data_IF_619895510153
#
_entry.id   IF_619895510153
#
_cell.length_a   1.000
_cell.length_b   1.000
_cell.length_c   1.000
_cell.angle_alpha   90.00
_cell.angle_beta   90.00
_cell.angle_gamma   90.00
#
_symmetry.space_group_name_H-M   'P 1'
#
loop_
_entity.id
_entity.type
_entity.pdbx_description
1 polymer ?
#
# COMPACT_ATOMS: atom_id res chain seq x y z
N UNK A 1 -16.48 -8.34 -3.10
CA UNK A 1 -16.89 -9.23 -2.05
C UNK A 1 -17.78 -10.49 -2.12
N UNK A 2 -17.05 -11.51 -2.13
CA UNK A 2 -17.47 -13.35 -2.24
C UNK A 2 -18.30 -13.35 -1.41
N UNK A 3 -19.00 -14.56 -2.00
CA UNK A 3 -20.32 -15.30 -1.59
C UNK A 3 -20.04 -16.28 -0.90
N UNK A 4 -20.74 -16.47 0.17
CA UNK A 4 -20.25 -17.95 1.48
C UNK A 4 -20.46 -18.79 0.66
N UNK A 5 -19.79 -20.11 0.56
CA UNK A 5 -19.81 -21.39 -0.29
C UNK A 5 -21.09 -22.12 0.80
N UNK A 6 -21.35 -21.63 1.91
CA UNK A 6 -22.50 -22.67 2.91
C UNK A 6 -23.60 -21.56 2.31
N UNK A 7 -23.77 -20.78 2.77
CA UNK A 7 -25.19 -20.06 3.07
C UNK A 7 -25.53 -18.82 1.71
N UNK A 8 -24.81 -18.63 0.62
CA UNK A 8 -24.48 -17.69 -0.23
C UNK A 8 -24.18 -16.51 -0.03
N UNK A 9 -24.65 -16.03 1.67
CA UNK A 9 -24.74 -14.50 2.14
C UNK A 9 -23.08 -13.53 1.61
N UNK A 10 -23.06 -12.74 1.58
CA UNK A 10 -22.22 -11.89 1.27
C UNK A 10 -20.60 -12.51 2.48
N UNK A 11 -19.60 -11.79 2.17
CA UNK A 11 -18.54 -12.68 2.82
C UNK A 11 -17.43 -11.12 2.69
N UNK A 12 -16.84 -10.88 4.45
CA UNK A 12 -16.60 -8.98 4.24
C UNK A 12 -14.83 -9.75 4.32
N UNK A 13 -13.71 -9.47 3.55
CA UNK A 13 -12.45 -9.07 3.53
C UNK A 13 -12.65 -8.59 4.93
N UNK A 14 -11.57 -9.57 5.58
CA UNK A 14 -11.03 -9.21 7.27
C UNK A 14 -9.29 -9.11 6.67
N UNK A 15 -8.28 -9.51 5.99
CA UNK A 15 -7.32 -9.34 5.88
C UNK A 15 -6.90 -9.92 4.53
N UNK A 16 -5.83 -9.42 3.76
CA UNK A 16 -5.46 -9.69 2.58
C UNK A 16 -3.59 -10.12 2.45
N UNK A 17 -3.08 -10.91 2.23
CA UNK A 17 -1.87 -11.09 2.01
C UNK A 17 -1.55 -11.18 0.13
N UNK A 18 -1.00 -10.71 -0.20
CA UNK A 18 -0.01 -11.29 -1.62
C UNK A 18 1.00 -12.55 -1.39
N UNK A 19 0.45 -13.69 -2.15
CA UNK A 19 0.93 -14.77 -1.91
C UNK A 19 2.20 -14.69 -3.49
N UNK A 20 1.82 -14.38 -4.00
CA UNK A 20 2.86 -13.83 -5.37
C UNK A 20 2.78 -12.40 -5.85
N UNK A 21 3.53 -11.75 -6.94
CA UNK A 21 2.68 -10.62 -7.77
C UNK A 21 1.12 -10.62 -8.14
N UNK A 22 1.04 -11.79 -8.93
CA UNK A 22 -0.19 -11.88 -9.92
C UNK A 22 -0.64 -12.71 -8.63
N UNK A 23 -1.47 -13.23 -7.62
CA UNK A 23 -1.92 -13.48 -6.70
C UNK A 23 -1.71 -13.23 -5.08
N UNK A 24 -2.98 -12.65 -4.91
CA UNK A 24 -4.01 -12.37 -3.79
C UNK A 24 -4.50 -13.02 -3.12
N UNK A 25 -4.02 -13.68 -1.84
CA UNK A 25 -4.81 -14.42 -0.71
C UNK A 25 -5.63 -13.25 -0.24
N UNK A 26 -7.16 -13.70 0.20
CA UNK A 26 -7.79 -13.03 1.32
C UNK A 26 -8.56 -13.84 1.70
N UNK A 27 -8.53 -13.82 3.62
CA UNK A 27 -9.43 -14.35 4.73
C UNK A 27 -10.95 -13.71 4.61
N UNK A 28 -11.96 -14.15 4.24
CA UNK A 28 -13.63 -13.91 4.36
C UNK A 28 -13.77 -14.18 5.78
N UNK A 29 -14.78 -13.49 6.07
CA UNK A 29 -15.69 -14.11 7.28
C UNK A 29 -17.51 -13.90 6.51
N UNK A 30 -18.32 -14.55 6.70
CA UNK A 30 -19.61 -14.43 6.39
C UNK A 30 -20.13 -13.61 7.33
N UNK A 31 -21.15 -12.57 6.66
CA UNK A 31 -21.75 -10.84 7.32
C UNK A 31 -22.65 -11.82 8.13
N UNK A 32 -23.37 -12.84 7.44
CA UNK A 32 -24.21 -13.89 8.26
C UNK A 32 -24.12 -14.55 9.88
N UNK A 33 -24.20 -13.63 11.29
CA UNK A 33 -24.09 -14.40 11.90
C UNK A 33 -23.96 -15.99 12.84
N UNK A 34 -25.27 -16.64 12.06
CA UNK A 34 -25.61 -17.50 12.13
C UNK A 34 -24.64 -18.77 11.11
N UNK A 35 -24.08 -18.21 10.02
CA UNK A 35 -22.67 -19.07 9.47
C UNK A 35 -21.82 -19.00 9.97
N UNK A 36 -21.62 -17.31 10.31
CA UNK A 36 -19.70 -17.06 11.05
C UNK A 36 -18.87 -17.96 9.94
N UNK A 37 -19.12 -18.58 8.94
CA UNK A 37 -18.32 -18.77 8.47
C UNK A 37 -17.09 -18.21 8.10
N UNK A 38 -15.54 -18.92 8.09
CA UNK A 38 -14.46 -17.93 7.62
C UNK A 38 -13.27 -18.78 6.46
N UNK A 39 -13.25 -17.81 6.06
CA UNK A 39 -12.44 -18.75 4.89
C UNK A 39 -11.81 -17.95 4.05
N UNK A 40 -10.61 -18.63 3.03
CA UNK A 40 -9.29 -18.07 2.29
C UNK A 40 -10.22 -17.98 0.98
N UNK A 41 -9.51 -17.23 -0.02
CA UNK A 41 -9.89 -17.15 -1.26
C UNK A 41 -8.73 -16.44 -1.99
N UNK A 42 -7.92 -16.96 -2.86
CA UNK A 42 -7.03 -16.90 -4.02
C UNK A 42 -7.80 -15.93 -5.05
N UNK A 43 -7.29 -14.58 -5.44
CA UNK A 43 -7.57 -13.91 -6.70
C UNK A 43 -6.32 -13.54 -7.46
N UNK A 44 -6.73 -14.16 -8.56
CA UNK A 44 -5.52 -14.21 -8.99
C UNK A 44 -6.02 -13.61 -10.90
N UNK A 45 -4.90 -12.24 -11.31
CA UNK A 45 -4.77 -11.61 -12.34
C UNK A 45 -4.83 -12.89 -13.97
N UNK A 46 -5.74 -13.36 -14.37
CA UNK A 46 -5.71 -14.22 -15.48
C UNK A 46 -5.18 -13.45 -16.59
N UNK A 47 -5.17 -11.95 -17.24
CA UNK A 47 -4.91 -11.37 -18.39
C UNK A 47 -5.23 -10.10 -17.70
N UNK A 48 -4.17 -8.93 -18.60
CA UNK A 48 -4.10 -7.42 -18.06
C UNK A 48 -4.72 -7.10 -19.78
N UNK A 49 -6.27 -6.56 -19.77
CA UNK A 49 -7.11 -6.04 -21.35
C UNK A 49 -6.38 -5.16 -21.57
N UNK A 50 -5.89 -3.85 -20.32
CA UNK A 50 -5.37 -2.55 -21.33
C UNK A 50 -4.10 -2.63 -20.15
N UNK A 51 -3.01 -1.99 -20.54
CA UNK A 51 -2.11 -1.86 -20.18
C UNK A 51 -2.31 0.26 -19.42
N UNK A 52 -2.15 0.61 -18.44
CA UNK A 52 -2.17 1.65 -18.06
C UNK A 52 -0.97 2.46 -19.55
N UNK A 53 -1.57 3.74 -19.77
CA UNK A 53 -0.89 4.83 -20.70
C UNK A 53 0.36 5.44 -19.47
N UNK A 54 1.75 5.27 -20.15
CA UNK A 54 2.75 5.49 -19.57
C UNK A 54 2.98 6.44 -20.54
N UNK A 55 2.37 7.68 -19.68
CA UNK A 55 2.37 8.93 -20.33
C UNK A 55 4.44 9.55 -19.14
N UNK A 56 5.42 9.08 -19.59
CA UNK A 56 6.88 9.34 -19.67
C UNK A 56 6.87 10.53 -18.92
N UNK A 57 6.62 11.23 -17.60
CA UNK A 57 6.51 11.96 -16.67
C UNK A 57 8.10 12.65 -16.84
N UNK A 58 8.62 13.93 -17.82
CA UNK A 58 9.76 13.91 -18.32
C UNK A 58 10.55 14.09 -16.85
N UNK A 59 11.66 13.35 -16.71
CA UNK A 59 12.35 13.33 -15.61
C UNK A 59 13.16 14.31 -14.56
N UNK A 60 12.33 14.86 -13.49
CA UNK A 60 12.59 16.07 -12.78
C UNK A 60 14.31 16.48 -13.62
N UNK A 61 14.48 17.52 -13.86
CA UNK A 61 15.78 17.92 -14.14
C UNK A 61 16.42 18.03 -13.44
N UNK A 62 18.01 17.63 -12.94
CA UNK A 62 18.83 17.60 -11.72
C UNK A 62 19.22 19.07 -11.73
N UNK A 63 18.88 19.55 -11.50
CA UNK A 63 19.85 21.32 -10.93
C UNK A 63 19.41 22.14 -9.81
N UNK A 64 20.11 21.88 -8.95
CA UNK A 64 21.17 22.70 -7.65
C UNK A 64 21.87 21.95 -6.84
N UNK A 65 22.89 22.64 -6.60
CA UNK A 65 23.81 22.21 -5.67
C UNK A 65 22.99 22.47 -4.06
N UNK A 66 23.00 21.54 -3.37
CA UNK A 66 22.31 22.23 -2.02
C UNK A 66 23.34 22.75 -1.49
N UNK A 67 22.89 24.39 -1.12
CA UNK A 67 23.54 25.21 -0.41
C UNK A 67 23.55 24.96 1.14
N UNK A 68 25.08 24.63 1.27
CA UNK A 68 25.39 24.42 2.52
C UNK A 68 25.08 25.47 3.77
N UNK A 69 24.16 25.36 4.56
CA UNK A 69 23.76 26.65 4.92
C UNK A 69 24.67 26.79 6.31
N UNK A 70 25.88 27.41 5.87
CA UNK A 70 26.49 28.12 6.77
C UNK A 70 26.17 28.42 8.07
N UNK A 71 25.61 27.98 9.23
CA UNK A 71 24.94 28.31 10.79
C UNK A 71 26.40 29.23 11.13
N UNK A 72 26.56 30.77 11.21
CA UNK A 72 27.18 31.28 12.55
C UNK A 72 26.80 31.32 13.50
N UNK A 73 27.69 30.23 13.87
CA UNK A 73 27.54 30.27 15.56
C UNK A 73 27.55 31.60 16.38
N UNK A 74 26.10 32.22 16.98
CA UNK A 74 26.15 33.11 17.60
C UNK A 74 25.68 32.11 19.09
N UNK A 75 27.20 32.50 19.42
CA UNK A 75 27.46 32.61 21.38
C UNK A 75 28.69 32.22 21.85
N UNK A 76 29.89 32.84 21.70
CA UNK A 76 31.34 32.59 22.60
C UNK A 76 31.27 33.86 23.17
N UNK A 77 30.54 33.94 24.98
CA UNK A 77 30.48 34.91 25.18
C UNK A 77 32.32 35.54 25.51
N UNK A 78 32.79 36.29 24.92
CA UNK A 78 34.14 37.02 25.81
C UNK A 78 34.13 37.87 26.87
N UNK A 79 33.90 38.04 27.63
CA UNK A 79 34.59 38.81 29.22
C UNK A 79 34.85 37.98 30.04
N UNK A 80 35.97 37.16 29.95
CA UNK A 80 37.17 37.17 31.06
C UNK A 80 37.45 37.91 30.74
N UNK A 81 37.28 39.25 32.20
CA UNK A 81 37.90 39.55 33.49
C UNK A 81 37.18 40.84 34.18
#
# INVERSE_FOLDING_TARGET
>A
MMRCPFCRHSAHTRTSRYVSDNVKESYLQCQNIYCSATFKTHESICAVIRSPVTEEKPAPASTAPAVVRKVKGCYSSPFNH
#
